data_IF_264398207651
#
_entry.id   IF_264398207651
#
_cell.length_a   1.000
_cell.length_b   1.000
_cell.length_c   1.000
_cell.angle_alpha   90.00
_cell.angle_beta   90.00
_cell.angle_gamma   90.00
#
_symmetry.space_group_name_H-M   'P 1'
#
loop_
_entity.id
_entity.type
_entity.pdbx_description
1 polymer ?
#
# COMPACT_ATOMS: atom_id res chain seq x y z
N UNK A 1 -70.71 -3.29 -0.17
CA UNK A 1 -69.32 -3.75 -1.16
C UNK A 1 -68.92 -2.43 -1.94
N UNK A 2 -68.18 -1.72 -1.66
CA UNK A 2 -67.36 -0.83 -2.00
C UNK A 2 -66.56 -0.71 -2.94
N UNK A 3 -66.43 -0.36 -4.52
CA UNK A 3 -65.81 -1.19 -5.53
C UNK A 3 -64.55 -0.26 -5.65
N UNK A 4 -63.69 -0.24 -5.08
CA UNK A 4 -62.42 0.89 -5.87
C UNK A 4 -62.27 0.56 -7.08
N UNK A 5 -62.05 1.39 -7.75
CA UNK A 5 -62.17 2.12 -9.23
C UNK A 5 -60.11 1.70 -9.69
N UNK A 6 -59.80 0.44 -10.03
CA UNK A 6 -58.40 0.65 -10.43
C UNK A 6 -58.01 1.31 -11.20
N UNK A 7 -57.52 2.74 -10.68
CA UNK A 7 -57.07 3.90 -11.86
C UNK A 7 -55.73 3.37 -12.69
N UNK A 8 -55.56 3.12 -13.64
CA UNK A 8 -54.47 2.76 -14.87
C UNK A 8 -53.41 4.14 -14.83
N UNK A 9 -52.23 3.57 -15.06
CA UNK A 9 -50.98 4.55 -15.39
C UNK A 9 -50.78 5.03 -16.50
N UNK A 10 -50.33 6.32 -16.19
CA UNK A 10 -50.14 6.50 -18.03
C UNK A 10 -48.86 5.93 -18.51
N UNK A 11 -48.59 6.05 -19.90
CA UNK A 11 -47.34 6.00 -20.38
C UNK A 11 -46.50 6.84 -20.39
N UNK A 12 -46.85 8.27 -20.31
CA UNK A 12 -45.81 9.27 -19.94
C UNK A 12 -45.37 9.08 -18.50
N UNK A 13 -46.06 9.01 -17.45
CA UNK A 13 -45.94 9.01 -16.00
C UNK A 13 -44.73 8.02 -15.61
N UNK A 14 -45.07 6.55 -16.70
CA UNK A 14 -44.04 5.64 -16.81
C UNK A 14 -42.88 5.81 -16.98
N UNK A 15 -43.00 6.70 -18.08
CA UNK A 15 -41.25 6.92 -19.05
C UNK A 15 -40.61 8.31 -18.35
N UNK A 16 -41.60 9.59 -17.28
CA UNK A 16 -40.93 10.06 -16.52
C UNK A 16 -40.39 9.41 -15.31
N UNK A 17 -40.91 8.34 -14.65
CA UNK A 17 -40.33 7.74 -13.90
C UNK A 17 -38.83 6.93 -14.14
N UNK A 18 -38.80 6.38 -14.73
CA UNK A 18 -37.31 5.43 -15.02
C UNK A 18 -36.66 6.65 -16.10
N UNK A 19 -37.07 7.63 -16.43
CA UNK A 19 -35.95 8.60 -16.54
C UNK A 19 -35.83 8.98 -15.39
N UNK A 20 -36.31 9.40 -14.55
CA UNK A 20 -36.13 10.07 -13.13
C UNK A 20 -35.07 9.01 -12.51
N UNK A 21 -35.17 7.71 -12.38
CA UNK A 21 -34.80 6.54 -11.44
C UNK A 21 -33.45 6.38 -11.95
N UNK A 22 -33.51 6.28 -13.67
CA UNK A 22 -31.91 6.11 -14.28
C UNK A 22 -30.95 7.10 -13.76
N UNK A 23 -31.39 8.33 -14.23
CA UNK A 23 -30.40 9.86 -14.05
C UNK A 23 -30.40 10.17 -12.35
N UNK A 24 -30.78 9.40 -11.08
CA UNK A 24 -30.51 9.38 -10.31
C UNK A 24 -29.59 7.80 -9.80
N UNK A 25 -30.12 6.93 -10.65
CA UNK A 25 -29.46 5.68 -10.18
C UNK A 25 -27.96 5.78 -10.73
N UNK A 26 -27.38 6.91 -11.88
CA UNK A 26 -26.33 7.02 -12.65
C UNK A 26 -25.31 7.78 -11.30
N UNK A 27 -25.88 9.17 -10.64
CA UNK A 27 -24.84 9.99 -9.85
C UNK A 27 -24.64 9.10 -8.51
N UNK A 28 -25.22 7.83 -8.46
CA UNK A 28 -25.06 7.14 -6.96
C UNK A 28 -23.69 6.28 -7.49
N UNK A 29 -24.19 5.91 -8.54
CA UNK A 29 -23.13 4.43 -9.04
C UNK A 29 -21.72 5.73 -9.19
N UNK A 30 -21.16 6.52 -9.47
CA UNK A 30 -20.22 7.36 -9.89
C UNK A 30 -19.41 7.96 -8.30
N UNK A 31 -20.58 8.08 -7.27
CA UNK A 31 -20.04 9.05 -5.72
C UNK A 31 -19.65 6.95 -5.03
N UNK A 32 -20.01 5.71 -5.26
CA UNK A 32 -19.77 4.65 -4.82
C UNK A 32 -18.68 4.54 -4.84
N UNK A 33 -17.81 4.54 -6.74
CA UNK A 33 -17.05 4.26 -7.14
C UNK A 33 -15.72 5.08 -6.54
N UNK A 34 -15.75 6.14 -6.57
CA UNK A 34 -14.89 7.52 -5.58
C UNK A 34 -14.44 6.71 -4.16
N UNK A 35 -15.77 6.77 -3.76
CA UNK A 35 -15.72 6.39 -2.57
C UNK A 35 -14.55 5.17 -2.13
N UNK A 36 -15.13 4.03 -3.33
CA UNK A 36 -14.24 2.79 -2.84
C UNK A 36 -12.46 3.25 -3.19
N UNK A 37 -12.37 4.26 -4.01
CA UNK A 37 -11.11 4.04 -4.22
C UNK A 37 -10.42 4.94 -3.35
N UNK A 38 -11.22 5.89 -2.67
CA UNK A 38 -10.35 6.65 -1.23
C UNK A 38 -10.59 5.63 -0.04
N UNK A 39 -11.07 4.86 -0.07
CA UNK A 39 -11.01 3.50 0.92
C UNK A 39 -9.85 2.76 1.10
N UNK A 40 -9.53 2.43 -0.39
CA UNK A 40 -8.43 1.48 -0.63
C UNK A 40 -7.58 2.67 -0.40
N UNK A 41 -7.21 3.59 -0.80
CA UNK A 41 -5.82 4.47 -0.80
C UNK A 41 -5.58 4.59 1.22
N UNK A 42 -6.71 4.60 1.34
CA UNK A 42 -6.99 4.97 3.47
C UNK A 42 -6.12 3.58 4.26
N UNK A 43 -6.39 2.52 3.42
CA UNK A 43 -6.25 1.37 3.74
C UNK A 43 -4.62 0.56 3.57
N UNK A 44 -4.34 1.38 2.27
CA UNK A 44 -2.79 1.48 2.54
C UNK A 44 -2.06 2.32 3.29
N UNK A 45 -2.97 3.54 3.01
CA UNK A 45 -1.84 4.68 4.36
C UNK A 45 -1.67 3.60 5.59
N UNK A 46 -2.97 2.97 5.87
CA UNK A 46 -2.83 2.49 7.46
C UNK A 46 -2.09 1.47 7.56
N UNK A 47 -1.83 0.32 6.39
CA UNK A 47 -1.03 -0.71 6.34
C UNK A 47 0.34 -0.57 6.62
N UNK A 48 0.93 0.80 5.59
CA UNK A 48 2.16 1.77 5.56
C UNK A 48 2.58 2.48 6.87
N UNK A 49 1.64 2.93 7.65
CA UNK A 49 1.78 2.92 9.33
C UNK A 49 2.35 1.81 9.87
N UNK A 50 1.46 0.63 9.84
CA UNK A 50 2.38 -0.52 10.50
C UNK A 50 3.31 -0.59 10.10
N UNK A 51 3.41 -0.93 9.07
CA UNK A 51 4.86 -1.41 8.51
C UNK A 51 6.17 -0.20 8.84
N UNK A 52 5.39 0.87 8.98
CA UNK A 52 6.71 1.92 9.38
C UNK A 52 6.93 1.44 11.02
N UNK A 53 6.30 1.19 11.86
CA UNK A 53 6.36 0.39 13.39
C UNK A 53 6.94 -0.76 13.23
N UNK A 54 6.45 -1.35 12.21
CA UNK A 54 6.83 -3.25 12.54
C UNK A 54 8.70 -2.88 12.24
N UNK A 55 9.43 -2.09 11.17
CA UNK A 55 10.77 -1.61 10.83
C UNK A 55 11.22 -1.33 12.02
N UNK A 56 10.19 -0.36 12.74
CA UNK A 56 11.11 0.54 14.24
C UNK A 56 11.56 -0.46 15.01
N UNK A 57 10.43 -1.55 15.23
CA UNK A 57 10.33 -2.54 16.17
C UNK A 57 11.98 -3.76 15.63
N UNK A 58 11.23 -4.02 14.45
CA UNK A 58 13.06 -4.82 13.99
C UNK A 58 14.35 -4.20 14.37
N UNK A 59 14.23 -2.75 14.16
CA UNK A 59 15.67 -2.25 14.11
C UNK A 59 15.74 -2.23 15.49
N UNK A 60 14.90 -1.93 16.57
CA UNK A 60 15.39 -2.36 17.85
C UNK A 60 15.76 -3.31 18.29
N UNK A 61 14.65 -4.32 17.99
CA UNK A 61 15.65 -6.09 18.58
C UNK A 61 16.79 -6.49 17.91
N UNK A 62 17.40 -5.94 16.26
CA UNK A 62 18.41 -6.63 15.22
C UNK A 62 19.23 -5.02 15.31
N UNK A 63 18.83 -4.39 15.39
CA UNK A 63 20.04 -3.22 14.69
C UNK A 63 19.70 -3.04 13.37
N UNK A 64 19.27 -3.46 13.03
CA UNK A 64 18.88 -3.57 11.15
C UNK A 64 17.75 -3.25 10.58
N UNK A 65 17.95 -2.31 9.33
CA UNK A 65 16.67 -2.09 8.52
C UNK A 65 16.63 -3.67 8.02
N UNK A 66 15.44 -3.72 7.17
CA UNK A 66 14.57 -4.79 6.80
C UNK A 66 15.50 -5.29 5.49
N UNK A 67 16.24 -4.63 4.62
CA UNK A 67 17.43 -4.75 3.55
C UNK A 67 18.70 -5.91 4.98
N UNK A 68 18.77 -5.73 5.91
CA UNK A 68 20.17 -6.41 6.53
C UNK A 68 20.87 -5.42 6.45
N UNK A 69 20.60 -4.07 6.54
CA UNK A 69 21.37 -2.94 6.49
C UNK A 69 21.55 -2.27 7.99
N UNK A 70 22.50 -1.87 8.32
CA UNK A 70 22.14 -0.50 9.48
C UNK A 70 21.80 0.53 8.65
N UNK A 71 21.26 1.44 10.10
CA UNK A 71 20.36 2.88 9.50
C UNK A 71 21.23 3.56 8.99
N UNK A 72 22.27 3.84 9.06
CA UNK A 72 23.68 4.96 8.27
C UNK A 72 23.33 4.42 7.26
N UNK A 73 23.39 3.02 6.14
CA UNK A 73 23.59 2.65 5.35
C UNK A 73 22.28 2.70 3.93
N UNK A 74 22.24 3.89 3.99
CA UNK A 74 21.17 4.29 2.91
C UNK A 74 20.80 3.52 1.45
N UNK A 75 22.00 2.30 1.18
CA UNK A 75 22.39 2.02 0.15
C UNK A 75 21.64 0.70 -0.12
N UNK A 76 20.97 0.23 -1.39
CA UNK A 76 20.68 -0.89 -2.17
C UNK A 76 21.16 -1.68 -1.31
N UNK A 77 20.86 -3.13 -0.99
CA UNK A 77 19.16 -3.32 -1.84
C UNK A 77 17.66 -2.75 -1.14
N UNK A 78 16.68 -2.91 -2.11
CA UNK A 78 15.00 -2.71 -1.89
C UNK A 78 14.97 -3.97 -1.56
N UNK A 79 13.73 -4.06 -0.82
CA UNK A 79 12.86 -5.26 -0.48
C UNK A 79 11.83 -5.30 0.19
N UNK A 80 10.99 -6.46 -0.49
CA UNK A 80 9.89 -6.80 -0.21
C UNK A 80 9.40 -7.17 0.75
N UNK A 81 8.76 -6.41 1.57
CA UNK A 81 8.80 -6.49 3.44
C UNK A 81 7.85 -7.81 3.39
N UNK A 82 7.11 -8.95 2.96
CA UNK A 82 6.39 -9.82 2.86
C UNK A 82 7.66 -11.40 2.51
N UNK A 83 9.27 -11.17 2.59
CA UNK A 83 10.11 -12.07 1.99
C UNK A 83 10.74 -12.41 3.53
N UNK A 84 11.58 -13.48 3.63
CA UNK A 84 12.12 -13.84 4.91
C UNK A 84 13.44 -12.64 4.83
N UNK A 85 14.50 -12.52 3.72
CA UNK A 85 15.16 -11.13 3.68
C UNK A 85 14.93 -9.86 4.77
N UNK A 86 13.21 -9.73 4.49
CA UNK A 86 13.03 -8.65 4.92
C UNK A 86 12.95 -8.51 6.68
N UNK A 87 13.03 -9.69 7.58
CA UNK A 87 12.86 -10.01 9.01
C UNK A 87 11.70 -8.76 9.31
N UNK A 88 10.61 -8.45 8.67
CA UNK A 88 9.26 -8.26 8.91
C UNK A 88 8.39 -9.41 9.22
N UNK A 89 7.66 -9.95 8.37
CA UNK A 89 7.07 -11.15 8.74
C UNK A 89 7.63 -12.66 8.46
N UNK A 90 8.84 -12.82 8.26
CA UNK A 90 9.67 -14.35 8.58
C UNK A 90 10.97 -14.03 8.95
N UNK A 91 11.21 -14.62 9.84
CA UNK A 91 13.02 -14.73 10.47
C UNK A 91 13.79 -15.02 9.27
N UNK A 92 14.72 -13.96 9.36
CA UNK A 92 15.98 -13.95 8.10
C UNK A 92 16.61 -14.88 8.21
N UNK A 93 17.35 -15.37 7.31
CA UNK A 93 18.68 -16.18 7.27
C UNK A 93 19.94 -15.44 7.58
N UNK A 94 20.65 -16.26 8.00
CA UNK A 94 21.99 -15.84 8.35
C UNK A 94 22.81 -15.75 7.24
N UNK A 95 23.33 -14.70 6.71
CA UNK A 95 23.96 -14.41 5.18
C UNK A 95 23.64 -12.67 4.67
N UNK A 96 24.46 -12.62 3.60
CA UNK A 96 25.00 -11.61 3.15
C UNK A 96 23.59 -11.60 1.98
N UNK A 97 23.21 -10.27 2.21
CA UNK A 97 21.77 -9.81 1.48
C UNK A 97 22.28 -8.90 0.11
N UNK A 98 23.61 -8.67 -0.44
CA UNK A 98 24.06 -7.52 -1.08
C UNK A 98 24.63 -6.40 -0.71
N UNK A 99 25.06 -5.99 -1.03
CA UNK A 99 26.02 -4.61 -0.97
C UNK A 99 26.33 -4.27 0.77
N UNK A 100 27.12 -5.19 1.09
CA UNK A 100 27.73 -5.30 2.93
C UNK A 100 26.65 -5.48 3.29
N UNK A 101 25.16 -6.03 3.15
CA UNK A 101 24.22 -5.69 4.09
C UNK A 101 23.87 -7.28 4.56
N UNK A 102 23.97 -7.51 5.76
CA UNK A 102 24.08 -8.89 6.20
C UNK A 102 23.14 -9.11 7.59
N UNK A 103 22.64 -10.71 7.48
CA UNK A 103 21.79 -10.68 9.09
C UNK A 103 22.95 -11.79 9.52
N UNK A 104 23.83 -11.42 10.90
CA UNK A 104 24.50 -12.17 11.64
C UNK A 104 23.58 -12.94 12.58
N UNK A 105 24.49 -14.14 13.23
CA UNK A 105 23.94 -14.69 13.75
C UNK A 105 23.44 -14.47 15.26
N UNK A 106 24.07 -13.32 15.85
CA UNK A 106 23.72 -12.31 16.32
C UNK A 106 22.04 -11.73 16.04
N UNK A 107 22.03 -11.41 15.46
CA UNK A 107 20.92 -10.22 15.06
C UNK A 107 19.69 -11.47 15.10
N UNK A 108 19.86 -12.54 14.46
CA UNK A 108 18.80 -13.38 14.59
C UNK A 108 18.77 -14.36 15.66
N UNK A 109 19.45 -13.90 16.47
CA UNK A 109 18.92 -14.20 17.84
C UNK A 109 18.37 -13.67 18.97
N UNK A 110 18.03 -12.19 18.23
CA UNK A 110 17.71 -10.81 18.98
C UNK A 110 16.22 -11.06 18.12
N UNK A 111 15.85 -11.30 17.15
CA UNK A 111 14.87 -10.98 16.46
C UNK A 111 13.74 -12.11 17.18
N UNK A 112 12.70 -10.88 17.43
CA UNK A 112 11.33 -11.21 18.32
C UNK A 112 9.96 -11.22 17.30
N UNK A 113 9.90 -11.08 15.95
CA UNK A 113 8.86 -10.86 14.78
C UNK A 113 8.09 -12.53 14.83
N UNK A 114 7.40 -12.59 14.23
CA UNK A 114 6.69 -11.05 13.26
C UNK A 114 6.55 -10.05 13.60
N UNK A 115 6.72 -8.71 13.33
CA UNK A 115 6.21 -7.87 13.83
C UNK A 115 5.30 -6.75 12.84
N UNK A 116 4.69 -7.85 11.83
CA UNK A 116 3.71 -7.31 11.13
C UNK A 116 2.76 -8.53 10.50
N UNK A 117 1.37 -8.73 10.20
CA UNK A 117 0.87 -9.96 10.01
C UNK A 117 0.38 -9.70 8.45
N UNK A 118 0.22 -8.53 8.01
CA UNK A 118 -0.46 -8.38 6.69
C UNK A 118 0.71 -7.23 6.21
N UNK A 119 2.42 -8.04 4.98
CA UNK A 119 2.69 -7.29 4.15
C UNK A 119 2.24 -7.24 3.08
N UNK A 120 1.28 -7.24 2.26
CA UNK A 120 0.69 -7.02 0.87
C UNK A 120 0.10 -5.86 0.82
N UNK A 121 -0.33 -5.40 -0.58
CA UNK A 121 -1.09 -4.24 -0.38
C UNK A 121 -2.54 -4.89 -0.95
N UNK A 122 -3.49 -4.14 -1.19
CA UNK A 122 -5.15 -4.33 -1.48
C UNK A 122 -5.17 -5.00 -2.95
N UNK A 123 -3.83 -4.95 -3.65
CA UNK A 123 -3.71 -5.94 -4.88
C UNK A 123 -3.22 -6.98 -5.09
N UNK A 124 -2.64 -7.59 -3.76
CA UNK A 124 -2.02 -8.70 -3.19
C UNK A 124 -0.37 -8.06 -3.55
N UNK A 125 0.29 -7.34 -4.05
CA UNK A 125 1.50 -6.89 -4.11
C UNK A 125 2.35 -6.36 -2.95
N UNK A 126 3.64 -6.83 -2.56
CA UNK A 126 4.43 -6.62 -1.56
C UNK A 126 4.51 -5.15 -0.85
N UNK A 127 3.98 -4.71 -0.27
CA UNK A 127 4.81 -3.16 0.42
C UNK A 127 6.44 -3.52 0.42
N UNK A 128 6.99 -2.97 -0.16
CA UNK A 128 8.94 -2.55 -0.06
C UNK A 128 9.41 -1.44 0.80
N UNK A 129 10.24 -2.11 1.23
CA UNK A 129 11.10 -1.11 1.82
C UNK A 129 12.15 -0.89 0.81
N UNK A 130 12.58 0.51 0.94
CA UNK A 130 13.36 1.05 0.12
C UNK A 130 14.59 2.65 0.44
N UNK A 131 15.58 1.99 0.99
CA UNK A 131 16.70 2.98 1.68
C UNK A 131 16.67 4.32 0.92
N UNK A 132 16.53 4.54 -0.22
CA UNK A 132 17.00 5.56 -1.01
C UNK A 132 15.57 5.71 -1.91
N UNK A 133 14.60 6.35 -1.53
CA UNK A 133 13.44 6.48 -2.22
C UNK A 133 13.72 7.20 -3.03
N UNK A 134 13.57 7.59 -4.12
CA UNK A 134 12.85 9.04 -4.69
C UNK A 134 11.73 9.81 -4.94
N UNK A 135 11.11 10.08 -4.46
CA UNK A 135 9.38 10.48 -4.39
C UNK A 135 9.22 11.51 -5.66
N UNK A 136 8.14 10.69 -6.16
CA UNK A 136 7.77 11.54 -7.39
C UNK A 136 8.87 12.05 -8.73
N UNK A 137 10.30 11.12 -8.52
CA UNK A 137 11.10 11.58 -9.57
C UNK A 137 10.86 11.75 -10.52
N UNK A 138 9.86 10.64 -11.34
CA UNK A 138 8.99 10.60 -12.59
C UNK A 138 7.57 10.98 -13.04
N UNK A 139 7.63 11.34 -11.74
CA UNK A 139 6.10 12.06 -11.66
C UNK A 139 5.83 13.32 -12.53
N UNK A 140 5.15 13.70 -13.66
CA UNK A 140 5.07 14.99 -14.33
C UNK A 140 4.09 15.89 -13.63
N UNK A 141 3.23 15.73 -12.71
CA UNK A 141 1.78 16.07 -11.90
C UNK A 141 2.81 17.27 -10.83
N UNK A 142 3.33 16.27 -9.97
CA UNK A 142 3.38 16.65 -8.58
C UNK A 142 5.60 16.92 -8.34
N UNK A 143 5.98 17.56 -7.75
CA UNK A 143 7.38 18.04 -8.06
C UNK A 143 8.12 17.28 -7.32
N UNK A 144 8.98 16.58 -7.46
CA UNK A 144 10.24 15.56 -7.17
C UNK A 144 10.73 15.93 -5.68
N UNK A 145 10.73 14.87 -4.44
CA UNK A 145 10.74 15.70 -3.04
C UNK A 145 11.93 15.22 -2.82
N UNK A 146 12.75 15.33 -1.42
CA UNK A 146 14.14 14.92 -1.35
C UNK A 146 13.82 13.47 -1.23
N UNK A 147 14.98 12.55 -1.25
CA UNK A 147 15.30 11.36 -1.09
C UNK A 147 15.32 10.79 0.79
N UNK A 148 14.31 9.72 0.27
CA UNK A 148 14.12 9.47 2.03
C UNK A 148 14.17 7.87 1.88
N UNK A 149 14.35 7.54 3.41
CA UNK A 149 14.22 5.81 3.39
C UNK A 149 12.70 5.47 3.68
N UNK A 150 11.94 4.65 2.64
CA UNK A 150 10.49 5.06 2.94
C UNK A 150 10.20 2.99 2.49
N UNK A 151 9.07 3.15 3.06
CA UNK A 151 8.27 1.65 2.88
C UNK A 151 7.11 2.07 1.86
N UNK A 152 7.25 1.32 0.63
CA UNK A 152 6.11 1.70 -0.75
C UNK A 152 5.26 0.77 -0.52
N UNK A 153 4.11 1.65 -1.45
CA UNK A 153 2.93 0.36 -2.22
C UNK A 153 3.38 0.93 -4.08
N UNK A 154 3.37 0.48 -4.85
CA UNK A 154 3.63 0.65 -6.00
C UNK A 154 2.60 0.83 -6.86
N UNK A 155 1.40 1.21 -5.95
CA UNK A 155 0.12 1.54 -6.86
C UNK A 155 -0.43 -0.16 -7.35
N UNK A 156 -1.42 0.07 -8.10
CA UNK A 156 -2.21 -0.20 -9.12
C UNK A 156 -1.39 -1.15 -10.25
N UNK A 157 -0.44 0.12 -10.94
CA UNK A 157 0.14 -0.35 -12.26
C UNK A 157 1.38 -0.80 -12.48
N UNK A 158 1.79 -1.40 -10.59
CA UNK A 158 3.17 -2.37 -10.58
C UNK A 158 3.53 -3.56 -12.11
N UNK A 159 4.47 -3.35 -12.44
CA UNK A 159 5.17 -3.65 -13.39
C UNK A 159 6.13 -4.33 -13.16
N UNK A 160 6.33 -5.64 -12.60
CA UNK A 160 7.80 -6.50 -13.04
C UNK A 160 8.90 -6.18 -11.62
N UNK A 161 8.32 -5.75 -10.41
CA UNK A 161 9.69 -5.46 -9.74
C UNK A 161 10.56 -4.14 -9.60
N UNK A 162 9.97 -3.75 -10.56
CA UNK A 162 10.89 -2.36 -10.54
C UNK A 162 9.93 -0.70 -10.01
N UNK A 163 10.37 -0.19 -9.25
CA UNK A 163 9.96 0.90 -8.76
C UNK A 163 10.27 2.03 -10.10
N UNK A 164 8.68 2.57 -10.34
CA UNK A 164 8.70 3.38 -11.52
C UNK A 164 9.09 4.62 -10.18
N UNK A 165 8.65 4.99 -9.77
CA UNK A 165 8.17 6.35 -8.84
C UNK A 165 7.80 7.65 -9.36
N UNK A 166 6.64 7.05 -9.58
CA UNK A 166 5.39 7.88 -10.73
C UNK A 166 4.40 8.23 -9.34
N UNK A 167 3.61 9.05 -9.99
CA UNK A 167 2.55 9.38 -9.52
C UNK A 167 1.55 8.66 -8.52
N UNK A 168 1.57 7.22 -8.82
CA UNK A 168 0.58 6.49 -8.13
C UNK A 168 0.89 6.03 -7.07
N UNK A 169 2.47 6.01 -6.80
CA UNK A 169 3.37 5.23 -5.29
C UNK A 169 2.56 6.25 -4.19
N UNK A 170 2.39 5.27 -3.23
CA UNK A 170 1.57 5.36 -1.82
C UNK A 170 3.19 4.94 -1.13
N UNK A 171 3.77 6.39 -0.24
CA UNK A 171 4.76 6.25 0.41
C UNK A 171 4.63 6.87 1.70
N UNK A 172 5.76 5.74 2.71
CA UNK A 172 5.94 6.59 4.02
C UNK A 172 7.27 6.69 4.45
N UNK A 173 7.44 7.72 5.03
CA UNK A 173 9.25 7.54 5.28
C UNK A 173 9.50 6.99 6.62
N UNK A 174 10.41 6.55 6.77
CA UNK A 174 10.79 5.49 8.03
C UNK A 174 11.38 5.84 8.91
N UNK A 175 12.21 7.26 8.94
CA UNK A 175 12.93 8.10 10.03
C UNK A 175 13.17 9.24 9.39
#
# INVERSE_FOLDING_TARGET
MIKESIRGFTVIEALIVIGVVGALASTVLLATEQSRLKSQEIRIRVDLTQARSAISLLLYDTGKWPNGCEPEKVSNPEVAINTAQSGIVKKPNVGDQGNDCKWTQNDINNWDGPYMDRAVDIWGNSYWFDPYYHPYEKCSEIPAKPIVSAVVSFGRTWRNGVNDYDCDDLFLEVY
#
